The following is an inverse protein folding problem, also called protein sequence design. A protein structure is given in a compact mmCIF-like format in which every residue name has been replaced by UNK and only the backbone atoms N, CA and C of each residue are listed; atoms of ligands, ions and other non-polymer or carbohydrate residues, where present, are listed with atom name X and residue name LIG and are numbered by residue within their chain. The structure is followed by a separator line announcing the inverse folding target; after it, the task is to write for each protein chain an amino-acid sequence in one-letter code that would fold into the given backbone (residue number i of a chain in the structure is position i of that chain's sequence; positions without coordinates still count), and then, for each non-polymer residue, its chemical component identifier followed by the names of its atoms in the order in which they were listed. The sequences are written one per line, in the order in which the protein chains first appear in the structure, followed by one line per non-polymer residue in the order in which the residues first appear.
data_IF_489216730558
#
_entry.id   IF_489216730558
#
_cell.length_a   1.000
_cell.length_b   1.000
_cell.length_c   1.000
_cell.angle_alpha   90.00
_cell.angle_beta   90.00
_cell.angle_gamma   90.00
#
_symmetry.space_group_name_H-M   'P 1'
#
loop_
_entity.id
_entity.type
_entity.pdbx_description
1 polymer ?
#
# COMPACT_ATOMS: atom_id res chain seq x y z
N UNK A 1 3.37 -10.54 19.26
CA UNK A 1 4.37 -9.15 19.10
C UNK A 1 3.50 -8.55 17.97
N UNK A 2 2.97 -7.13 17.56
CA UNK A 2 2.72 -7.15 16.19
C UNK A 2 3.92 -6.20 15.26
N UNK A 3 4.17 -6.57 14.20
CA UNK A 3 5.38 -6.19 13.29
C UNK A 3 5.07 -5.09 12.76
N UNK A 4 5.60 -4.29 12.58
CA UNK A 4 5.53 -3.02 12.05
C UNK A 4 7.01 -3.42 11.04
N UNK A 5 6.29 -2.98 9.45
CA UNK A 5 7.42 -2.72 8.52
C UNK A 5 7.36 -1.53 7.67
N UNK A 6 8.54 -0.52 7.21
CA UNK A 6 8.35 0.36 6.23
C UNK A 6 9.04 -0.56 5.19
N UNK A 7 8.56 -0.33 4.30
CA UNK A 7 8.55 -0.68 3.01
C UNK A 7 9.05 1.22 2.17
N UNK A 8 10.41 0.61 2.09
CA UNK A 8 10.98 2.36 0.84
C UNK A 8 11.54 1.93 -0.27
N UNK A 9 11.70 2.87 -1.00
CA UNK A 9 12.56 2.56 -2.53
C UNK A 9 13.13 3.77 -2.74
N UNK A 10 14.38 3.13 -3.47
CA UNK A 10 15.47 4.32 -4.44
C UNK A 10 14.82 5.26 -5.07
N UNK A 11 14.06 4.75 -5.70
CA UNK A 11 12.95 5.73 -6.87
C UNK A 11 11.66 5.27 -6.57
N UNK A 12 11.05 6.43 -7.61
CA UNK A 12 9.49 6.31 -8.02
C UNK A 12 9.42 5.10 -9.24
N UNK A 13 8.20 4.39 -9.31
CA UNK A 13 8.05 3.20 -10.05
C UNK A 13 8.69 1.92 -10.19
N UNK A 14 9.53 1.92 -9.20
CA UNK A 14 10.25 0.82 -9.08
C UNK A 14 10.10 -0.58 -8.42
N UNK A 15 8.39 -0.69 -8.16
CA UNK A 15 7.68 -1.43 -8.06
C UNK A 15 7.36 -2.02 -6.40
N UNK A 16 7.80 -0.74 -5.35
CA UNK A 16 7.36 -0.74 -4.16
C UNK A 16 5.88 -1.14 -3.62
N UNK A 17 4.69 -0.55 -4.86
CA UNK A 17 3.32 -1.05 -4.24
C UNK A 17 3.14 -2.41 -4.41
N UNK A 18 4.03 -2.77 -5.31
CA UNK A 18 3.54 -4.56 -5.88
C UNK A 18 4.04 -5.41 -4.77
N UNK A 19 4.93 -4.70 -4.44
CA UNK A 19 5.73 -5.72 -3.27
C UNK A 19 5.35 -5.73 -1.85
N UNK A 20 4.56 -4.61 -1.60
CA UNK A 20 4.15 -4.05 -0.32
C UNK A 20 2.38 -5.00 -0.60
N UNK A 21 2.33 -4.71 -1.79
CA UNK A 21 0.49 -5.87 -1.79
C UNK A 21 1.30 -7.50 -1.45
N UNK A 22 1.94 -8.23 -2.32
CA UNK A 22 2.59 -9.50 -1.82
C UNK A 22 2.76 -9.83 -0.31
N UNK A 23 3.75 -8.46 0.29
CA UNK A 23 4.07 -8.62 1.53
C UNK A 23 2.56 -8.35 1.97
N UNK A 24 1.74 -7.54 2.34
CA UNK A 24 0.45 -7.69 2.87
C UNK A 24 0.07 -8.70 2.84
N UNK A 25 -0.19 -9.66 1.63
CA UNK A 25 -1.07 -10.83 1.45
C UNK A 25 -0.04 -11.70 2.73
N UNK A 26 0.79 -11.99 1.88
CA UNK A 26 2.24 -13.23 2.91
C UNK A 26 1.79 -12.86 3.94
N UNK A 27 1.84 -11.78 4.65
CA UNK A 27 1.63 -11.49 6.46
C UNK A 27 0.19 -11.99 6.66
N UNK A 28 -0.91 -11.52 5.80
CA UNK A 28 -2.04 -11.77 6.34
C UNK A 28 -1.73 -10.23 7.35
N UNK A 29 -1.44 -8.80 6.39
CA UNK A 29 -1.10 -7.71 7.54
C UNK A 29 -2.13 -6.39 7.33
N UNK A 30 -2.07 -5.72 7.92
CA UNK A 30 -2.99 -4.32 7.27
C UNK A 30 -1.72 -3.43 6.37
N UNK A 31 -2.52 -2.74 5.67
CA UNK A 31 -1.30 -1.67 4.72
C UNK A 31 -1.85 -0.37 4.72
N UNK A 32 -0.90 0.24 4.77
CA UNK A 32 -1.25 1.86 5.30
C UNK A 32 -0.18 2.92 4.39
N UNK A 33 -1.08 3.74 3.77
CA UNK A 33 -0.06 5.42 2.70
C UNK A 33 -0.98 6.33 3.16
N UNK A 34 -0.46 6.74 4.27
CA UNK A 34 -1.00 7.63 4.64
C UNK A 34 -0.84 9.35 4.09
N UNK A 35 0.28 9.21 3.22
CA UNK A 35 0.52 10.44 2.41
C UNK A 35 0.19 9.36 0.73
N UNK A 36 -0.49 10.02 -0.02
CA UNK A 36 -0.39 9.63 -1.44
C UNK A 36 -0.61 10.54 -2.10
N UNK A 37 0.24 11.10 -3.23
CA UNK A 37 0.38 11.68 -4.34
C UNK A 37 0.44 11.30 -5.69
N UNK A 38 -0.16 12.48 -6.51
CA UNK A 38 -0.81 11.75 -8.24
C UNK A 38 -2.21 10.86 -7.53
N UNK A 39 -3.20 11.48 -7.91
CA UNK A 39 -4.42 10.97 -7.56
C UNK A 39 -4.85 10.83 -8.90
N UNK A 40 -4.65 11.15 -10.31
CA UNK A 40 -5.05 10.71 -11.72
C UNK A 40 -5.20 9.74 -12.35
N UNK A 41 -4.11 8.68 -11.51
CA UNK A 41 -3.82 7.34 -11.85
C UNK A 41 -4.23 6.12 -10.47
N UNK A 42 -4.70 4.91 -10.52
CA UNK A 42 -4.46 4.05 -9.37
C UNK A 42 -3.54 4.43 -8.30
N UNK A 43 -4.15 4.86 -6.81
CA UNK A 43 -3.43 4.95 -6.04
C UNK A 43 -2.89 3.79 -5.36
N UNK A 44 -1.64 4.02 -4.63
CA UNK A 44 -0.92 2.20 -3.99
C UNK A 44 -2.11 1.84 -3.14
N UNK A 45 -3.10 2.69 -2.36
CA UNK A 45 -3.79 1.66 -1.66
C UNK A 45 -5.07 1.12 -2.59
N UNK A 46 -5.64 1.28 -3.56
CA UNK A 46 -5.96 0.48 -4.49
C UNK A 46 -5.65 -0.42 -4.90
N UNK A 47 -3.82 -0.08 -5.84
CA UNK A 47 -3.07 -1.27 -6.51
C UNK A 47 -3.08 -2.36 -5.08
N UNK A 48 -3.22 -2.19 -3.86
CA UNK A 48 -2.67 -3.03 -2.99
C UNK A 48 -3.88 -3.78 -2.59
N UNK A 49 -4.83 -3.04 -2.69
CA UNK A 49 -6.32 -3.61 -2.23
C UNK A 49 -6.95 -4.91 -3.31
N UNK A 50 -6.41 -4.57 -4.54
CA UNK A 50 -6.52 -5.25 -5.84
C UNK A 50 -5.75 -6.40 -5.83
N UNK A 51 -4.30 -6.15 -5.27
CA UNK A 51 -3.31 -7.56 -5.87
C UNK A 51 -2.88 -8.10 -4.36
N UNK A 52 -3.29 -7.90 -3.74
CA UNK A 52 -2.95 -8.56 -2.11
C UNK A 52 -3.57 -9.77 -1.92
N UNK A 53 -5.14 -9.66 -2.78
CA UNK A 53 -5.79 -10.87 -2.07
C UNK A 53 -6.76 -10.84 -0.52
N UNK A 54 -6.24 -9.74 0.37
CA UNK A 54 -6.78 -9.17 1.27
C UNK A 54 -8.33 -9.09 1.35
N UNK A 55 -8.93 -9.53 2.46
CA UNK A 55 -10.29 -8.88 2.59
C UNK A 55 -10.55 -7.55 3.15
N UNK A 56 -11.41 -6.68 2.76
CA UNK A 56 -11.87 -5.69 2.88
C UNK A 56 -11.53 -4.87 4.47
N UNK A 57 -11.15 -3.67 4.75
CA UNK A 57 -11.04 -3.17 5.41
C UNK A 57 -9.21 -3.64 6.27
N UNK A 58 -8.41 -4.13 5.18
CA UNK A 58 -7.46 -4.40 5.53
C UNK A 58 -6.16 -3.35 5.18
N UNK A 59 -6.76 -2.40 4.10
CA UNK A 59 -6.12 -1.48 3.81
C UNK A 59 -6.92 -0.08 4.23
N UNK A 60 -5.45 0.59 4.84
CA UNK A 60 -6.35 1.68 5.81
C UNK A 60 -6.59 2.74 4.86
N UNK A 61 -7.11 3.45 4.73
CA UNK A 61 -7.42 4.66 4.25
C UNK A 61 -6.11 6.01 3.99
N UNK A 62 -6.17 6.37 3.17
CA UNK A 62 -4.70 7.54 3.05
C UNK A 62 -5.30 8.71 3.75
N UNK A 63 -4.88 9.30 4.94
CA UNK A 63 -4.86 10.52 5.12
C UNK A 63 -4.73 12.09 4.49
N UNK A 64 -3.68 12.39 3.59
CA UNK A 64 -3.50 13.34 3.19
C UNK A 64 -3.68 12.48 1.75
N UNK A 65 -4.24 13.61 0.87
CA UNK A 65 -4.23 12.92 -0.95
C UNK A 65 -3.86 14.26 -1.34
N UNK A 66 -2.63 13.86 -2.22
CA UNK A 66 -2.00 15.90 -2.49
C UNK A 66 -2.68 15.21 -3.92
N UNK A 67 -3.04 16.49 -4.64
CA UNK A 67 -3.34 16.75 -6.14
C UNK A 67 -2.25 17.64 -7.09
#
# INVERSE_FOLDING_TARGET
MTKRIVVTGTDTGIGKTVFSAGLAGLLDGFYWKPVQSGLNEETDSEVVARLSGLPDGRVLPEVYRLT
#
